data_IF_018382960327
#
_entry.id   IF_018382960327
#
_cell.length_a   1.000
_cell.length_b   1.000
_cell.length_c   1.000
_cell.angle_alpha   90.00
_cell.angle_beta   90.00
_cell.angle_gamma   90.00
#
_symmetry.space_group_name_H-M   'P 1'
#
loop_
_entity.id
_entity.type
_entity.pdbx_description
1 polymer ?
#
# COMPACT_ATOMS: atom_id res chain seq x y z
N UNK A 1 3.43 34.28 2.74
CA UNK A 1 2.56 33.20 3.53
C UNK A 1 3.19 31.87 3.22
N UNK A 2 3.68 31.33 4.49
CA UNK A 2 4.47 30.18 4.72
C UNK A 2 3.60 28.92 4.35
N UNK A 3 3.52 28.47 3.29
CA UNK A 3 2.58 27.22 3.32
C UNK A 3 2.80 26.44 4.60
N UNK A 4 2.01 25.70 5.00
CA UNK A 4 2.36 24.82 6.44
C UNK A 4 2.33 23.69 5.56
N UNK A 5 3.67 23.35 5.93
CA UNK A 5 4.27 21.58 4.81
C UNK A 5 3.31 20.95 6.15
N UNK A 6 2.43 20.41 5.06
CA UNK A 6 1.46 18.82 5.80
C UNK A 6 2.55 18.07 6.16
N UNK A 7 2.47 17.91 7.59
CA UNK A 7 2.85 16.50 8.10
C UNK A 7 2.23 14.90 7.41
N UNK A 8 1.34 15.14 6.73
CA UNK A 8 1.03 13.76 5.77
C UNK A 8 1.54 14.06 4.41
N UNK A 9 2.05 12.66 3.45
CA UNK A 9 2.22 12.85 1.89
C UNK A 9 0.99 12.75 1.24
N UNK A 10 0.58 13.67 0.49
CA UNK A 10 -0.78 13.47 -0.60
C UNK A 10 -0.08 13.03 -1.90
N UNK A 11 -0.52 12.25 -2.32
CA UNK A 11 -0.87 11.36 -3.87
C UNK A 11 0.07 12.99 -4.56
N UNK A 12 1.21 12.59 -5.76
CA UNK A 12 0.57 14.18 -6.54
C UNK A 12 0.68 12.92 -8.04
N UNK A 13 0.75 11.71 -7.88
CA UNK A 13 0.98 11.09 -9.14
C UNK A 13 -0.12 10.44 -9.44
N UNK A 14 -0.29 9.30 -10.14
CA UNK A 14 -1.65 8.66 -11.18
C UNK A 14 -0.76 7.02 -11.27
N UNK A 15 -1.52 5.98 -10.74
CA UNK A 15 -1.17 5.15 -11.30
C UNK A 15 -1.11 4.94 -13.07
N UNK A 16 0.12 4.10 -12.98
CA UNK A 16 0.79 4.20 -14.41
C UNK A 16 0.29 2.54 -14.97
N UNK A 17 0.14 2.21 -16.14
CA UNK A 17 -0.20 1.21 -17.21
C UNK A 17 1.42 0.50 -17.01
N UNK A 18 1.29 -0.95 -16.46
CA UNK A 18 2.50 -1.64 -16.63
C UNK A 18 1.31 -2.65 -17.34
N UNK A 19 1.96 -2.74 -19.17
CA UNK A 19 1.25 -3.65 -20.46
C UNK A 19 1.78 -4.80 -19.69
N UNK A 20 3.14 -5.02 -19.54
CA UNK A 20 3.73 -6.57 -18.98
C UNK A 20 3.10 -7.28 -17.79
N UNK A 21 2.79 -6.86 -16.72
CA UNK A 21 2.28 -7.50 -16.06
C UNK A 21 0.62 -7.34 -15.85
N UNK A 22 0.26 -6.71 -16.67
CA UNK A 22 -1.49 -6.61 -16.91
C UNK A 22 -1.72 -5.19 -15.74
N UNK A 23 -1.31 -4.85 -15.28
CA UNK A 23 -1.58 -3.99 -14.21
C UNK A 23 -1.53 -2.33 -14.04
N UNK A 24 -2.17 -1.97 -13.06
CA UNK A 24 -1.70 -0.42 -12.87
C UNK A 24 -1.09 -0.71 -11.45
N UNK A 25 0.49 0.42 -11.79
CA UNK A 25 1.00 0.75 -10.92
C UNK A 25 1.32 2.16 -10.16
N UNK A 26 0.91 2.28 -9.03
CA UNK A 26 1.56 3.53 -8.25
C UNK A 26 2.63 2.70 -7.69
N UNK A 27 3.73 3.93 -7.78
CA UNK A 27 4.80 4.44 -7.61
C UNK A 27 4.76 4.96 -6.64
N UNK A 28 6.15 5.49 -5.19
CA UNK A 28 5.96 5.61 -3.84
C UNK A 28 4.98 7.36 -4.16
N UNK A 29 5.14 7.56 -5.05
CA UNK A 29 5.06 9.22 -5.07
C UNK A 29 3.39 9.46 -5.40
N UNK A 30 2.82 8.26 -6.01
CA UNK A 30 1.40 8.09 -5.98
C UNK A 30 0.64 7.09 -4.66
N UNK A 31 1.02 7.13 -3.91
CA UNK A 31 0.69 6.69 -2.25
C UNK A 31 0.52 8.30 -1.61
N UNK A 32 -0.71 7.79 -0.17
CA UNK A 32 -0.61 8.66 0.49
C UNK A 32 0.53 8.29 1.76
N UNK A 33 0.78 8.39 2.56
CA UNK A 33 1.49 8.09 3.67
C UNK A 33 1.10 9.08 5.08
N UNK A 34 0.69 8.37 6.14
CA UNK A 34 0.39 9.23 6.65
C UNK A 34 1.54 9.26 7.55
N UNK A 35 2.02 10.70 8.06
CA UNK A 35 3.68 10.94 8.50
C UNK A 35 4.73 11.47 7.00
N UNK A 36 3.90 11.30 5.90
CA UNK A 36 5.23 11.17 5.28
C UNK A 36 5.64 12.38 4.02
N UNK A 37 4.92 13.42 4.88
CA UNK A 37 5.57 14.68 4.70
C UNK A 37 6.64 15.32 6.35
N UNK A 38 6.86 14.06 6.76
CA UNK A 38 7.98 14.55 7.59
C UNK A 38 8.96 13.58 7.39
N UNK A 39 10.21 14.15 7.21
CA UNK A 39 11.35 13.50 7.10
C UNK A 39 11.59 12.72 8.20
N UNK A 40 11.34 12.99 9.33
CA UNK A 40 11.96 11.81 10.66
C UNK A 40 11.21 10.75 10.22
N UNK A 41 9.86 10.48 9.86
CA UNK A 41 9.16 9.62 9.98
C UNK A 41 9.22 8.87 8.50
N UNK A 42 9.57 9.15 7.09
CA UNK A 42 9.43 8.74 5.80
C UNK A 42 10.48 9.36 5.46
N UNK A 43 11.25 8.97 4.46
CA UNK A 43 12.08 9.45 2.82
C UNK A 43 11.00 9.04 1.69
N UNK A 44 10.02 9.55 1.10
CA UNK A 44 9.61 9.41 -0.25
C UNK A 44 10.20 9.78 -1.57
N UNK A 45 10.64 9.32 -1.96
CA UNK A 45 11.29 9.74 -3.43
C UNK A 45 10.88 10.18 -4.29
N UNK A 46 11.46 11.43 -5.38
CA UNK A 46 11.06 11.75 -6.43
C UNK A 46 11.89 11.29 -7.62
N UNK A 47 12.81 10.80 -7.61
CA UNK A 47 12.66 9.58 -8.43
C UNK A 47 11.95 8.05 -8.97
N UNK A 48 11.77 8.11 -9.86
CA UNK A 48 11.05 7.07 -10.27
C UNK A 48 11.68 5.79 -10.00
N UNK A 49 10.96 4.35 -9.56
CA UNK A 49 11.56 3.55 -8.89
C UNK A 49 12.79 2.94 -7.97
N UNK A 50 12.63 3.87 -7.09
CA UNK A 50 13.10 4.26 -5.91
C UNK A 50 11.54 4.16 -4.40
N UNK A 51 12.54 2.76 -3.82
CA UNK A 51 10.88 2.93 -3.02
C UNK A 51 10.81 3.68 -1.69
N UNK A 52 9.78 3.87 -0.73
CA UNK A 52 9.22 4.38 0.34
C UNK A 52 9.83 3.93 1.10
N UNK A 53 10.84 4.62 2.28
CA UNK A 53 11.65 4.31 3.22
C UNK A 53 10.81 4.78 4.64
N UNK A 54 10.10 3.55 5.43
CA UNK A 54 9.80 3.94 6.58
C UNK A 54 11.18 4.13 7.71
N UNK A 55 11.59 5.03 8.33
CA UNK A 55 12.10 5.54 9.16
C UNK A 55 12.10 4.82 10.63
N UNK A 56 10.84 5.16 10.71
CA UNK A 56 10.41 5.01 11.99
C UNK A 56 8.43 5.71 12.06
N UNK A 57 7.73 4.33 12.52
CA UNK A 57 6.51 5.21 13.19
C UNK A 57 5.56 3.85 13.98
N UNK A 58 5.11 4.63 15.31
CA UNK A 58 4.08 3.52 15.98
C UNK A 58 2.78 3.48 14.94
N UNK A 59 2.57 4.38 14.36
CA UNK A 59 1.26 4.38 13.15
C UNK A 59 1.80 3.68 11.79
N UNK A 60 1.28 2.94 11.20
CA UNK A 60 1.20 2.71 9.57
C UNK A 60 0.10 2.68 9.22
N UNK A 61 0.16 3.88 8.10
CA UNK A 61 -1.26 3.99 6.95
C UNK A 61 -0.88 4.09 5.61
N UNK A 62 -0.60 3.54 4.80
CA UNK A 62 -0.59 4.12 3.08
C UNK A 62 -1.86 3.75 2.48
N UNK A 63 -1.78 4.74 1.44
CA UNK A 63 -3.22 4.58 0.79
C UNK A 63 -3.03 5.33 -0.56
N UNK A 64 -3.74 4.28 -1.33
CA UNK A 64 -3.74 4.88 -2.74
C UNK A 64 -5.41 4.50 -3.16
N UNK A 65 -5.31 5.04 -4.44
CA UNK A 65 -6.78 5.09 -5.29
C UNK A 65 -6.31 4.92 -6.80
N UNK A 66 -7.50 4.27 -7.42
CA UNK A 66 -7.78 3.76 -8.60
C UNK A 66 -8.67 3.75 -9.45
N UNK A 67 -9.02 4.59 -10.57
CA UNK A 67 -10.52 5.43 -11.17
C UNK A 67 -10.74 4.71 -12.20
N UNK A 68 -10.08 3.31 -12.86
CA UNK A 68 -9.95 2.97 -13.79
C UNK A 68 -10.58 1.41 -14.06
N UNK A 69 -11.56 1.50 -12.65
CA UNK A 69 -12.38 -0.22 -12.53
C UNK A 69 -13.84 0.13 -13.18
N UNK A 70 -14.06 -1.61 -14.11
CA UNK A 70 -15.06 -1.69 -14.64
C UNK A 70 -16.20 -2.12 -13.69
N UNK A 71 -17.74 -2.16 -14.12
CA UNK A 71 -18.34 -2.47 -13.56
C UNK A 71 -18.71 -3.98 -14.19
N UNK A 72 -18.74 -5.09 -12.88
CA UNK A 72 -18.45 -6.30 -12.90
C UNK A 72 -17.38 -7.23 -13.07
N UNK A 73 -16.42 -6.58 -12.52
CA UNK A 73 -15.03 -6.73 -13.35
C UNK A 73 -14.34 -7.50 -11.58
N UNK A 74 -13.46 -8.01 -11.43
CA UNK A 74 -12.70 -8.06 -10.59
C UNK A 74 -11.44 -7.64 -10.62
N UNK A 75 -10.92 -6.63 -9.21
CA UNK A 75 -9.68 -6.52 -9.19
C UNK A 75 -8.85 -7.17 -8.24
N UNK A 76 -7.75 -7.55 -8.00
CA UNK A 76 -6.73 -8.03 -7.14
C UNK A 76 -5.61 -6.42 -6.68
N UNK A 77 -5.41 -6.49 -5.61
CA UNK A 77 -4.97 -5.60 -5.09
C UNK A 77 -3.80 -6.09 -4.39
N UNK A 78 -2.51 -5.29 -4.52
CA UNK A 78 -1.19 -5.84 -3.72
C UNK A 78 -0.27 -4.43 -3.09
N UNK A 79 1.00 -5.07 -2.75
CA UNK A 79 2.08 -4.13 -2.45
C UNK A 79 3.25 -4.75 -2.82
N UNK A 80 4.05 -4.20 -3.59
CA UNK A 80 5.40 -4.71 -3.04
C UNK A 80 6.75 -4.00 -2.38
N UNK A 81 7.29 -4.83 -1.53
CA UNK A 81 7.55 -4.79 0.12
C UNK A 81 8.67 -5.21 -0.11
N UNK A 82 9.97 -4.99 0.75
CA UNK A 82 11.07 -5.18 1.05
C UNK A 82 11.29 -4.86 2.68
N UNK A 83 12.38 -4.87 3.09
CA UNK A 83 13.05 -4.49 4.58
C UNK A 83 14.75 -4.38 4.24
N UNK A 84 14.61 -3.43 4.93
CA UNK A 84 16.39 -3.00 5.34
C UNK A 84 16.81 -4.01 6.48
N UNK A 85 18.17 -4.40 6.31
CA UNK A 85 18.76 -5.10 6.85
C UNK A 85 19.01 -4.62 8.74
N UNK A 86 18.51 -3.49 9.15
CA UNK A 86 18.50 -3.24 10.69
C UNK A 86 17.10 -2.53 10.74
N UNK A 87 15.79 -3.06 9.88
CA UNK A 87 14.29 -3.17 10.27
C UNK A 87 13.85 -3.76 11.70
N UNK A 88 13.12 -3.13 12.25
CA UNK A 88 12.76 -3.76 13.68
C UNK A 88 11.02 -3.39 13.72
N UNK A 89 10.79 -4.30 14.66
CA UNK A 89 9.24 -4.07 15.23
C UNK A 89 7.75 -5.21 14.40
N UNK A 90 8.44 -5.37 13.29
CA UNK A 90 7.49 -5.94 12.10
C UNK A 90 7.11 -7.68 12.78
N UNK A 91 8.17 -8.78 13.61
CA UNK A 91 7.80 -9.87 14.15
C UNK A 91 6.22 -10.40 14.64
N UNK A 92 5.68 -9.09 15.71
CA UNK A 92 4.46 -9.30 16.04
C UNK A 92 3.43 -8.07 15.57
N UNK A 93 3.65 -7.62 14.30
CA UNK A 93 2.82 -6.62 14.20
C UNK A 93 1.81 -6.75 13.15
N UNK A 94 0.79 -6.67 12.97
CA UNK A 94 -0.72 -7.39 12.36
C UNK A 94 -0.92 -6.65 11.63
N UNK A 95 -0.43 -6.75 10.08
CA UNK A 95 -0.42 -5.84 8.98
C UNK A 95 -1.46 -6.57 8.43
N UNK A 96 -2.47 -5.24 7.62
CA UNK A 96 -3.61 -5.65 6.95
C UNK A 96 -3.88 -4.73 5.61
N UNK A 97 -4.65 -5.14 4.70
CA UNK A 97 -4.74 -4.35 4.11
C UNK A 97 -6.11 -4.36 3.68
N UNK A 98 -6.96 -3.17 3.17
CA UNK A 98 -8.26 -2.59 3.13
C UNK A 98 -8.33 -2.20 1.85
N UNK A 99 -9.82 -2.64 0.79
CA UNK A 99 -10.12 -2.03 -0.49
C UNK A 99 -11.57 -1.70 0.26
N UNK A 100 -11.83 -0.79 -0.56
CA UNK A 100 -13.27 0.21 -0.92
C UNK A 100 -13.70 0.42 -1.91
N UNK A 101 -14.87 0.51 -2.61
CA UNK A 101 -15.30 1.06 -3.81
C UNK A 101 -16.42 2.12 -3.47
N UNK A 102 -15.88 3.13 -3.91
CA UNK A 102 -16.55 4.35 -3.95
C UNK A 102 -16.98 4.80 -2.07
N UNK A 103 -17.77 6.26 -2.20
CA UNK A 103 -17.99 6.77 -0.96
C UNK A 103 -18.40 5.91 0.09
N UNK A 104 -19.70 5.29 -0.36
CA UNK A 104 -20.67 4.42 0.41
C UNK A 104 -20.27 3.11 0.21
N UNK A 105 -19.38 2.84 -0.15
CA UNK A 105 -19.01 1.43 -0.51
C UNK A 105 -18.62 0.74 1.06
N UNK A 106 -18.80 -0.99 1.30
CA UNK A 106 -18.40 -1.50 2.05
C UNK A 106 -16.88 -1.45 2.04
N UNK A 107 -16.54 -1.38 3.30
CA UNK A 107 -14.52 -1.46 3.36
C UNK A 107 -14.54 -2.82 3.22
N UNK A 108 -13.91 -3.93 2.80
CA UNK A 108 -13.23 -5.34 2.50
C UNK A 108 -12.06 -5.40 3.71
N UNK A 109 -11.54 -5.52 4.36
CA UNK A 109 -9.90 -6.08 4.46
C UNK A 109 -9.78 -7.31 4.85
N UNK A 110 -8.30 -7.23 4.75
CA UNK A 110 -7.67 -8.54 4.84
C UNK A 110 -6.56 -8.91 5.20
N UNK A 111 -6.04 -9.63 6.84
CA UNK A 111 -4.69 -9.89 7.49
C UNK A 111 -3.68 -10.23 6.55
N UNK A 112 -2.66 -9.73 6.60
CA UNK A 112 -1.21 -10.12 5.97
C UNK A 112 -0.04 -10.81 6.48
N UNK A 113 -0.23 -11.74 7.17
CA UNK A 113 0.13 -12.83 8.05
C UNK A 113 1.91 -13.18 7.76
N UNK A 114 2.37 -12.82 6.51
CA UNK A 114 3.49 -13.21 5.39
C UNK A 114 4.22 -12.04 6.03
N UNK A 115 4.34 -10.35 6.32
CA UNK A 115 5.09 -9.53 6.75
C UNK A 115 5.55 -9.91 8.16
N UNK A 116 4.99 -10.08 9.35
CA UNK A 116 4.92 -10.51 10.36
C UNK A 116 5.71 -12.15 10.20
N UNK A 117 5.24 -13.45 9.83
CA UNK A 117 5.97 -14.06 9.74
C UNK A 117 6.85 -14.83 9.49
N UNK A 118 7.31 -13.87 8.22
CA UNK A 118 8.34 -14.21 7.08
C UNK A 118 9.35 -13.02 7.50
N UNK A 119 9.14 -12.28 8.48
CA UNK A 119 9.87 -11.36 8.73
C UNK A 119 11.35 -10.82 8.54
N UNK A 120 11.89 -11.98 9.56
CA UNK A 120 13.35 -12.76 9.61
C UNK A 120 14.12 -12.89 8.49
N UNK A 121 13.29 -13.76 7.25
CA UNK A 121 13.77 -13.93 5.92
C UNK A 121 13.66 -12.77 5.26
N UNK A 122 12.25 -11.95 4.67
CA UNK A 122 12.38 -10.85 4.21
C UNK A 122 13.36 -9.34 4.47
N UNK A 123 14.24 -9.35 5.87
CA UNK A 123 15.10 -8.68 6.42
C UNK A 123 16.29 -9.43 5.66
N UNK A 124 16.35 -10.49 5.79
CA UNK A 124 18.16 -11.30 5.60
C UNK A 124 18.59 -10.47 3.88
N UNK A 125 17.76 -9.67 2.91
CA UNK A 125 18.72 -9.42 1.91
C UNK A 125 17.85 -9.93 1.08
N UNK A 126 16.13 -10.57 1.27
CA UNK A 126 15.77 -11.07 0.14
C UNK A 126 15.37 -10.07 -0.90
N UNK A 127 15.09 -10.43 -2.24
CA UNK A 127 14.50 -9.46 -3.61
C UNK A 127 13.29 -9.18 -2.76
N UNK A 128 12.83 -7.86 -2.87
CA UNK A 128 11.35 -7.16 -3.01
C UNK A 128 10.09 -8.43 -3.48
N UNK A 129 8.96 -8.61 -2.27
CA UNK A 129 7.91 -9.56 -2.33
C UNK A 129 6.47 -8.60 -2.57
N UNK A 130 5.47 -9.21 -3.43
CA UNK A 130 4.29 -8.95 -3.10
C UNK A 130 4.14 -9.40 -2.34
N UNK A 131 2.80 -8.98 -1.71
CA UNK A 131 2.01 -8.60 -0.73
C UNK A 131 0.32 -8.86 -1.14
N UNK A 132 -0.58 -9.18 -0.71
CA UNK A 132 -0.60 -10.90 -0.38
C UNK A 132 0.53 -11.77 -1.24
N UNK A 133 1.13 -12.65 -0.29
CA UNK A 133 1.87 -13.88 -1.17
C UNK A 133 0.92 -14.82 -1.20
N UNK A 134 1.68 -16.09 -1.41
CA UNK A 134 1.08 -17.35 -1.62
C UNK A 134 0.15 -17.71 -0.73
N UNK A 135 0.66 -17.36 0.33
CA UNK A 135 0.93 -18.01 1.85
C UNK A 135 -0.21 -17.23 2.56
N UNK A 136 -0.86 -15.97 2.13
CA UNK A 136 -1.96 -15.14 2.69
C UNK A 136 -3.00 -15.32 1.46
N UNK A 137 -2.81 -15.35 0.42
CA UNK A 137 -3.81 -16.10 -0.85
C UNK A 137 -4.34 -14.68 -1.24
N UNK A 138 -4.56 -14.46 -2.23
CA UNK A 138 -5.29 -12.99 -3.37
C UNK A 138 -6.14 -12.55 -2.43
N UNK A 139 -6.27 -10.89 -2.70
CA UNK A 139 -7.08 -9.78 -2.23
C UNK A 139 -7.49 -8.88 -3.66
N UNK A 140 -8.68 -9.31 -3.24
CA UNK A 140 -9.63 -9.28 -4.29
C UNK A 140 -10.71 -8.23 -4.19
N UNK A 141 -11.26 -8.05 -4.79
CA UNK A 141 -12.60 -7.29 -5.04
C UNK A 141 -13.29 -6.60 -6.43
N UNK A 142 -14.85 -7.63 -6.39
CA UNK A 142 -15.84 -7.42 -6.83
C UNK A 142 -16.12 -6.25 -7.70
N UNK A 143 -16.88 -5.08 -8.80
CA UNK A 143 -17.15 -3.77 -8.60
C UNK A 143 -18.50 -4.55 -8.78
N UNK A 144 -19.58 -3.87 -8.42
CA UNK A 144 -21.00 -4.70 -8.52
C UNK A 144 -21.05 -4.50 -10.11
N UNK A 145 -21.82 -5.72 -10.86
CA UNK A 145 -22.54 -4.51 -12.14
C UNK A 145 -23.55 -3.82 -12.48
N UNK A 146 -24.37 -3.14 -10.97
CA UNK A 146 -25.10 -2.18 -11.18
C UNK A 146 -24.49 -0.94 -11.14
N UNK A 147 -23.01 -0.92 -10.79
CA UNK A 147 -22.09 0.76 -10.56
C UNK A 147 -22.33 1.59 -11.18
N UNK A 148 -23.31 1.15 -12.70
CA UNK A 148 -22.51 2.75 -13.54
C UNK A 148 -23.27 3.73 -12.81
N UNK A 149 -24.01 3.92 -12.26
CA UNK A 149 -24.12 5.64 -11.90
C UNK A 149 -23.55 5.81 -10.31
N UNK A 150 -22.59 5.24 -10.20
CA UNK A 150 -22.17 5.61 -8.89
C UNK A 150 -20.44 5.75 -8.85
N UNK A 151 -20.37 6.34 -7.65
CA UNK A 151 -18.35 6.70 -7.41
C UNK A 151 -18.03 5.17 -7.45
N UNK A 152 -17.16 4.49 -8.45
CA UNK A 152 -16.53 3.94 -9.26
C UNK A 152 -14.55 4.04 -8.26
N UNK A 153 -14.55 4.64 -7.41
CA UNK A 153 -13.08 5.15 -7.24
C UNK A 153 -12.93 4.03 -6.10
N UNK A 154 -11.97 2.68 -6.68
CA UNK A 154 -11.43 2.38 -6.05
C UNK A 154 -10.20 2.74 -4.54
N UNK A 155 -11.07 2.74 -3.62
CA UNK A 155 -9.73 2.62 -2.43
C UNK A 155 -9.09 1.72 -1.79
N UNK A 156 -7.84 1.53 -1.65
CA UNK A 156 -7.24 1.08 -0.91
C UNK A 156 -6.33 1.01 0.10
N UNK A 157 -5.37 0.48 1.02
CA UNK A 157 -4.20 0.76 1.97
C UNK A 157 -3.60 -0.52 2.41
N UNK A 158 -2.65 -0.18 3.22
CA UNK A 158 -1.50 -0.76 3.77
C UNK A 158 -1.71 -0.39 5.39
N UNK A 159 -1.95 -1.28 6.25
CA UNK A 159 -1.90 -1.07 7.77
C UNK A 159 -1.60 -1.48 8.90
N UNK A 160 -0.93 -1.06 9.39
CA UNK A 160 -0.57 -1.58 11.06
C UNK A 160 -0.74 -0.25 12.11
N UNK A 161 -2.06 -0.11 12.50
CA UNK A 161 -2.01 0.97 13.28
C UNK A 161 -3.07 0.45 15.09
N UNK A 162 -2.98 -0.67 15.23
CA UNK A 162 -3.44 -1.30 16.66
C UNK A 162 -2.68 -1.61 17.70
N UNK A 163 -1.15 -1.66 17.14
CA UNK A 163 -0.22 -2.51 18.00
C UNK A 163 0.49 -0.94 19.18
N UNK A 164 0.46 0.15 18.48
CA UNK A 164 1.11 1.22 18.73
C UNK A 164 2.35 1.13 19.01
N UNK A 165 2.94 -0.20 18.35
CA UNK A 165 4.61 -0.74 18.74
C UNK A 165 5.68 0.56 17.54
N UNK A 166 6.81 0.56 17.67
CA UNK A 166 7.46 1.56 16.90
C UNK A 166 8.20 0.49 15.85
N UNK A 167 8.23 1.08 14.75
CA UNK A 167 8.38 -0.19 13.44
C UNK A 167 9.60 0.93 12.42
N UNK A 168 9.87 0.23 12.12
CA UNK A 168 11.47 1.06 11.48
C UNK A 168 11.51 0.12 9.88
N UNK A 169 12.44 0.56 8.85
CA UNK A 169 13.04 -0.22 7.92
C UNK A 169 12.21 -0.66 6.71
N UNK A 170 10.36 -0.60 7.11
CA UNK A 170 9.58 -1.08 5.50
C UNK A 170 10.04 -0.31 4.27
N UNK A 171 10.32 -0.74 3.26
CA UNK A 171 10.62 -0.42 1.74
C UNK A 171 8.99 -0.71 1.37
N UNK A 172 8.83 0.59 0.62
CA UNK A 172 7.63 0.13 -0.44
C UNK A 172 7.81 0.41 -1.95
N UNK A 173 7.35 -0.14 -2.65
CA UNK A 173 8.25 -0.23 -3.51
C UNK A 173 7.10 -0.08 -4.70
N UNK A 174 5.93 -0.25 -4.65
CA UNK A 174 4.87 0.38 -5.13
C UNK A 174 3.75 -0.85 -4.73
N UNK A 175 2.50 -0.16 -5.09
CA UNK A 175 1.32 -0.85 -5.26
C UNK A 175 0.72 -0.88 -6.66
N UNK A 176 0.02 -1.88 -6.72
CA UNK A 176 -0.92 -2.49 -7.46
C UNK A 176 -2.33 -2.87 -7.81
N UNK A 177 -2.58 -2.54 -8.83
CA UNK A 177 -4.21 -2.98 -9.37
C UNK A 177 -4.16 -4.18 -10.58
N UNK A 178 -4.82 -4.77 -10.18
CA UNK A 178 -4.66 -5.80 -11.28
C UNK A 178 -6.21 -6.58 -11.47
N UNK A 179 -6.47 -6.30 -13.03
CA UNK A 179 -7.63 -7.05 -12.99
C UNK A 179 -7.62 -8.40 -13.46
N UNK A 180 -8.79 -9.24 -13.14
CA UNK A 180 -8.81 -10.25 -13.07
C UNK A 180 -9.76 -11.69 -13.72
#
# INVERSE_FOLDING_TARGET
>A
MSSQKSSHHKADSKMEQDNNRKAWISQPSGLNFVWGGDSRYWVIPKEPRMPAELKMVSWLEVTGSFDKIEPGKTYRIGFKISFKPDATGWDKAPVFMSAKIGKKGKTVWKRIKSVSQNFGILKGGSEPVNIPDESDGLFEILVSPTALNQDTKLQFGLYEVWTGRWKTGLLIHEAFVQEV
#
